data_IF_536674438520
#
_entry.id   IF_536674438520
#
_cell.length_a   1.000
_cell.length_b   1.000
_cell.length_c   1.000
_cell.angle_alpha   90.00
_cell.angle_beta   90.00
_cell.angle_gamma   90.00
#
_symmetry.space_group_name_H-M   'P 1'
#
loop_
_entity.id
_entity.type
_entity.pdbx_description
1 polymer ?
#
# COMPACT_ATOMS: atom_id res chain seq x y z
N UNK A 1 3.57 6.62 11.11
CA UNK A 1 2.22 7.62 10.40
C UNK A 1 1.50 6.43 9.73
N UNK A 2 -0.11 6.23 9.60
CA UNK A 2 -0.52 5.27 8.99
C UNK A 2 0.05 4.24 7.71
N UNK A 3 1.26 3.68 7.64
CA UNK A 3 1.39 2.43 6.51
C UNK A 3 1.13 0.96 6.65
N UNK A 4 -0.25 1.31 7.21
CA UNK A 4 -0.95 0.08 7.04
C UNK A 4 -1.99 -0.13 5.73
N UNK A 5 -2.39 -0.23 4.64
CA UNK A 5 -2.99 -0.75 3.72
C UNK A 5 -4.73 -0.59 3.96
N UNK A 6 -5.12 -1.05 5.64
CA UNK A 6 -6.13 -0.96 5.78
C UNK A 6 -6.28 1.10 6.44
N UNK A 7 -5.55 1.37 6.81
CA UNK A 7 -5.88 2.94 7.52
C UNK A 7 -6.00 3.91 6.12
N UNK A 8 -5.83 3.41 5.13
CA UNK A 8 -5.52 4.54 4.08
C UNK A 8 -6.86 5.14 3.37
N UNK A 9 -7.93 3.80 3.24
CA UNK A 9 -9.11 4.42 3.51
C UNK A 9 -9.91 5.44 3.98
N UNK A 10 -9.89 5.20 5.48
CA UNK A 10 -10.68 6.13 6.14
C UNK A 10 -9.74 7.34 6.24
N UNK A 11 -8.44 7.45 5.72
CA UNK A 11 -8.20 8.46 5.75
C UNK A 11 -7.97 9.58 4.55
N UNK A 12 -8.15 9.15 3.40
CA UNK A 12 -8.44 9.94 2.15
C UNK A 12 -9.84 10.17 2.15
N UNK A 13 -10.71 9.52 2.93
CA UNK A 13 -12.18 10.08 3.00
C UNK A 13 -12.24 10.89 4.09
N UNK A 14 -11.55 11.07 5.09
CA UNK A 14 -11.21 12.44 5.83
C UNK A 14 -10.82 13.51 5.46
N UNK A 15 -9.51 13.16 3.94
CA UNK A 15 -9.23 14.19 3.68
C UNK A 15 -9.83 14.80 3.09
N UNK A 16 -10.74 14.05 1.60
CA UNK A 16 -11.66 14.36 0.65
C UNK A 16 -12.73 15.01 2.03
N UNK A 17 -13.32 15.05 2.42
CA UNK A 17 -14.27 15.93 3.48
C UNK A 17 -13.55 16.85 4.42
N UNK A 18 -12.32 17.31 4.60
CA UNK A 18 -11.96 18.30 4.65
C UNK A 18 -11.88 19.23 3.33
N UNK A 19 -11.75 18.86 2.52
CA UNK A 19 -11.71 19.63 0.88
C UNK A 19 -13.15 19.92 0.89
N UNK A 20 -14.34 19.42 1.51
CA UNK A 20 -15.51 19.75 1.09
C UNK A 20 -15.90 21.03 1.91
N UNK A 21 -15.39 19.92 3.11
CA UNK A 21 -15.39 21.21 4.23
C UNK A 21 -15.24 23.43 3.48
N UNK A 22 -14.49 23.02 3.14
CA UNK A 22 -13.97 24.49 2.32
C UNK A 22 -14.90 24.77 0.93
N UNK A 23 -15.70 23.66 0.43
CA UNK A 23 -16.44 23.95 -0.85
C UNK A 23 -15.57 23.50 -1.95
N UNK A 24 -14.59 22.87 -1.82
CA UNK A 24 -13.85 22.09 -2.73
C UNK A 24 -14.43 20.62 -2.94
N UNK A 25 -14.67 20.72 -4.38
CA UNK A 25 -14.88 19.15 -5.13
C UNK A 25 -13.58 18.65 -5.53
N UNK A 26 -13.53 17.31 -5.61
CA UNK A 26 -12.51 16.55 -6.46
C UNK A 26 -12.63 16.53 -7.93
N UNK A 27 -12.35 16.56 -8.70
CA UNK A 27 -12.53 15.95 -10.53
C UNK A 27 -12.63 14.78 -10.36
N UNK A 28 -12.69 14.19 -11.65
CA UNK A 28 -13.39 12.80 -11.68
C UNK A 28 -11.94 12.18 -11.77
N UNK A 29 -11.26 11.07 -10.92
CA UNK A 29 -9.79 10.95 -11.51
C UNK A 29 -9.32 11.48 -10.65
N UNK A 30 -9.60 12.44 -10.06
CA UNK A 30 -8.49 12.51 -8.72
C UNK A 30 -8.37 12.29 -7.68
N UNK A 31 -7.21 12.60 -6.83
CA UNK A 31 -7.11 11.33 -5.56
C UNK A 31 -6.92 12.41 -4.50
N UNK A 32 -7.62 12.40 -3.25
CA UNK A 32 -7.59 13.75 -2.15
C UNK A 32 -6.03 13.51 -1.83
N UNK A 33 -5.13 12.79 -2.05
CA UNK A 33 -3.69 12.82 -1.42
C UNK A 33 -2.93 13.10 -2.41
N UNK A 34 -3.38 13.74 -3.77
CA UNK A 34 -2.60 14.34 -5.00
C UNK A 34 -1.92 15.06 -4.53
N UNK A 35 -0.74 15.62 -4.44
CA UNK A 35 -0.04 16.89 -4.17
C UNK A 35 -0.63 17.95 -4.77
N UNK A 36 -0.81 18.41 -6.18
CA UNK A 36 -1.45 19.34 -6.61
C UNK A 36 -2.74 19.81 -5.86
N UNK A 37 -3.42 18.93 -5.84
CA UNK A 37 -5.21 18.59 -5.23
C UNK A 37 -4.54 19.13 -3.51
N UNK A 38 -3.91 19.23 -2.84
CA UNK A 38 -3.64 19.22 -1.19
C UNK A 38 -2.84 20.57 -1.33
N UNK A 39 -2.10 21.05 -2.44
CA UNK A 39 -1.73 22.67 -2.62
C UNK A 39 -2.88 23.77 -2.91
N UNK A 40 -3.39 23.35 -3.77
CA UNK A 40 -4.88 24.18 -4.03
C UNK A 40 -5.77 24.54 -3.18
N UNK A 41 -6.09 23.37 -2.58
CA UNK A 41 -6.80 23.58 -1.10
C UNK A 41 -5.80 23.81 0.00
N UNK A 42 -4.74 23.96 0.22
CA UNK A 42 -3.58 25.00 1.54
C UNK A 42 -4.12 26.40 0.71
N UNK A 43 -3.97 26.75 -0.60
CA UNK A 43 -3.47 28.03 -1.21
C UNK A 43 -5.07 28.55 -0.70
N UNK A 44 -6.13 28.08 -0.51
CA UNK A 44 -7.49 28.60 -0.01
C UNK A 44 -7.98 29.30 1.37
N UNK A 45 -7.00 28.25 1.91
CA UNK A 45 -7.21 28.32 3.24
C UNK A 45 -6.63 29.95 3.86
N UNK A 46 -6.71 30.44 5.38
CA UNK A 46 -6.06 31.29 5.24
C UNK A 46 -4.52 31.24 6.41
N UNK A 47 -3.96 32.18 5.75
CA UNK A 47 -2.23 32.04 6.34
C UNK A 47 -1.99 30.71 7.47
N UNK A 48 -2.84 31.15 8.33
CA UNK A 48 -2.36 30.22 9.90
C UNK A 48 -2.63 28.64 9.87
N UNK A 49 -4.07 28.54 9.18
CA UNK A 49 -4.31 27.06 8.94
C UNK A 49 -3.70 26.70 7.73
N UNK A 50 -3.37 27.18 6.70
CA UNK A 50 -2.24 26.75 5.56
C UNK A 50 -0.93 26.52 6.11
N UNK A 51 -0.27 27.52 6.76
CA UNK A 51 0.96 26.63 7.84
C UNK A 51 0.72 25.30 8.49
N UNK A 52 -0.18 25.77 10.03
CA UNK A 52 -0.55 24.37 10.29
C UNK A 52 -0.66 22.57 9.47
N UNK A 53 -1.63 23.12 8.46
CA UNK A 53 -1.67 21.85 7.41
C UNK A 53 -0.55 21.39 6.99
N UNK A 54 0.39 22.37 6.22
CA UNK A 54 0.54 21.72 5.59
C UNK A 54 2.60 21.49 6.63
N UNK A 55 2.29 22.32 8.24
CA UNK A 55 3.58 21.42 9.13
C UNK A 55 2.95 20.09 9.50
N UNK A 56 1.47 19.14 9.15
CA UNK A 56 1.00 18.32 9.60
C UNK A 56 1.64 17.25 8.71
N UNK A 57 1.84 17.68 7.57
CA UNK A 57 2.46 16.97 6.40
C UNK A 57 3.88 17.12 6.66
N UNK A 58 4.65 17.66 6.79
CA UNK A 58 6.12 18.02 6.92
C UNK A 58 6.99 16.69 6.94
N UNK A 59 6.92 15.42 7.63
CA UNK A 59 7.38 14.98 8.30
C UNK A 59 7.22 14.09 6.61
N UNK A 60 6.10 14.22 5.56
CA UNK A 60 6.22 13.51 4.35
C UNK A 60 7.23 14.23 3.25
N UNK A 61 6.86 15.37 3.46
CA UNK A 61 7.67 16.60 2.86
C UNK A 61 8.68 16.48 2.80
N UNK A 62 9.60 16.12 4.25
CA UNK A 62 11.13 15.53 4.36
C UNK A 62 11.29 14.26 3.81
N UNK A 63 10.57 13.18 3.68
CA UNK A 63 11.21 12.16 3.21
C UNK A 63 11.41 12.48 1.70
N UNK A 64 9.98 12.68 0.78
CA UNK A 64 10.38 13.13 -0.16
C UNK A 64 11.66 13.39 -0.93
N UNK A 65 11.41 14.73 0.01
CA UNK A 65 12.72 15.83 -0.19
C UNK A 65 14.42 15.24 -0.16
N UNK A 66 14.26 14.24 0.65
CA UNK A 66 15.36 13.73 0.73
C UNK A 66 15.38 12.23 -0.34
N UNK A 67 14.84 11.84 -0.72
CA UNK A 67 15.00 11.10 -1.68
C UNK A 67 15.11 11.62 -3.01
N UNK A 68 14.36 12.60 -3.39
CA UNK A 68 14.97 13.78 -4.47
C UNK A 68 16.10 14.43 -4.47
N UNK A 69 16.50 14.69 -3.32
CA UNK A 69 17.94 15.45 -3.07
C UNK A 69 19.39 14.17 -3.36
N UNK A 70 18.89 12.78 -2.87
CA UNK A 70 19.82 11.35 -3.15
C UNK A 70 19.69 11.20 -4.77
N UNK A 71 18.63 11.79 -5.47
CA UNK A 71 18.23 11.62 -6.85
C UNK A 71 19.00 12.41 -7.96
N UNK A 72 19.51 14.04 -7.31
CA UNK A 72 20.34 15.04 -7.67
C UNK A 72 19.00 15.94 -8.56
N UNK A 73 17.74 15.84 -8.48
CA UNK A 73 16.19 15.97 -8.47
C UNK A 73 16.09 17.35 -8.48
N UNK A 74 15.91 18.32 -9.21
CA UNK A 74 15.75 19.96 -9.23
C UNK A 74 14.34 20.35 -8.38
N UNK A 75 13.70 18.93 -8.71
CA UNK A 75 12.34 18.72 -7.60
C UNK A 75 12.32 18.99 -5.99
N UNK A 76 13.10 18.92 -6.02
CA UNK A 76 13.41 19.14 -3.88
C UNK A 76 13.78 20.24 -3.50
N UNK A 77 13.82 21.05 -4.14
CA UNK A 77 13.62 22.41 -4.02
C UNK A 77 12.21 22.93 -3.93
N UNK A 78 11.20 22.47 -4.73
CA UNK A 78 10.37 22.75 -4.24
C UNK A 78 9.57 22.46 -3.05
N UNK A 79 9.72 20.65 -2.69
CA UNK A 79 9.62 20.48 -1.09
C UNK A 79 9.87 20.87 -0.59
N UNK A 80 11.26 21.43 -0.61
CA UNK A 80 12.17 22.48 0.53
C UNK A 80 11.64 23.48 0.65
N UNK A 81 11.00 24.41 -0.46
CA UNK A 81 9.82 25.68 0.10
C UNK A 81 8.50 25.35 0.51
N UNK A 82 8.34 23.82 0.47
CA UNK A 82 6.65 23.48 1.44
C UNK A 82 7.33 23.46 2.97
N UNK A 83 8.53 22.66 3.08
CA UNK A 83 9.18 22.61 4.62
C UNK A 83 9.07 24.31 4.91
N UNK A 84 9.48 24.89 4.74
CA UNK A 84 9.91 26.36 4.98
C UNK A 84 8.25 27.11 5.17
N UNK A 85 7.70 26.89 4.00
CA UNK A 85 6.07 27.28 4.24
C UNK A 85 5.37 26.56 5.66
N UNK A 86 5.49 25.37 6.08
CA UNK A 86 5.14 25.09 7.02
C UNK A 86 6.19 25.69 8.06
N UNK A 87 7.53 26.35 8.06
CA UNK A 87 7.60 26.92 9.24
C UNK A 87 8.68 25.76 9.92
N UNK A 88 8.77 24.78 9.19
CA UNK A 88 10.47 24.17 8.98
C UNK A 88 11.46 24.61 8.66
N UNK A 89 12.52 23.82 8.69
CA UNK A 89 13.53 23.83 7.72
C UNK A 89 13.72 22.10 7.08
N UNK A 90 14.06 22.82 5.79
CA UNK A 90 14.19 21.21 5.09
C UNK A 90 15.58 20.40 5.73
N UNK A 91 15.36 19.59 6.04
CA UNK A 91 16.23 18.32 6.34
C UNK A 91 16.52 17.42 5.51
N UNK A 92 17.94 17.07 5.09
CA UNK A 92 18.28 15.85 4.74
C UNK A 92 17.85 14.66 5.40
N UNK A 93 16.90 13.60 5.70
CA UNK A 93 16.71 12.81 6.32
C UNK A 93 17.06 11.61 5.52
N UNK A 94 17.87 10.36 6.68
CA UNK A 94 18.26 9.01 5.62
C UNK A 94 16.63 8.24 5.45
N UNK A 95 16.54 8.68 4.30
CA UNK A 95 15.28 7.34 3.76
C UNK A 95 15.36 5.85 3.51
N UNK A 96 14.69 5.52 4.29
CA UNK A 96 15.18 3.89 4.60
C UNK A 96 15.34 3.43 2.56
N UNK A 97 16.08 2.89 2.44
CA UNK A 97 16.33 2.11 1.51
C UNK A 97 15.53 0.79 1.54
N UNK A 98 14.40 1.24 0.17
CA UNK A 98 13.43 0.18 0.36
C UNK A 98 14.13 -1.18 -0.81
N UNK A 99 13.88 -2.66 -0.60
CA UNK A 99 14.94 -3.59 -1.18
C UNK A 99 14.56 -3.74 -2.25
N UNK A 100 15.54 -4.38 -3.04
CA UNK A 100 15.72 -4.27 -5.03
C UNK A 100 14.06 -4.48 -4.93
N UNK A 101 14.07 -4.18 -6.00
CA UNK A 101 12.61 -4.62 -6.42
C UNK A 101 12.84 -6.21 -7.15
N UNK A 102 13.64 -6.00 -7.73
CA UNK A 102 13.96 -7.87 -8.25
C UNK A 102 14.28 -8.86 -6.73
N UNK A 103 14.51 -8.42 -5.96
CA UNK A 103 14.39 -9.03 -4.89
C UNK A 103 13.10 -9.15 -3.55
N UNK A 104 12.07 -8.19 -3.82
CA UNK A 104 11.03 -7.95 -3.16
C UNK A 104 10.17 -8.81 -3.89
N UNK A 105 10.34 -9.13 -5.35
CA UNK A 105 9.13 -9.64 -6.00
C UNK A 105 9.93 -11.21 -6.41
N UNK A 106 10.97 -11.32 -5.31
CA UNK A 106 11.37 -13.29 -6.18
C UNK A 106 10.24 -14.00 -5.50
N UNK A 107 9.57 -14.54 -5.92
CA UNK A 107 8.56 -15.66 -6.11
C UNK A 107 9.86 -16.68 -4.81
N UNK A 108 9.02 -17.18 -3.77
CA UNK A 108 9.24 -18.10 -3.11
C UNK A 108 9.63 -19.62 -3.81
N UNK A 109 10.27 -20.35 -3.49
CA UNK A 109 10.29 -21.96 -4.48
C UNK A 109 8.98 -22.60 -4.03
N UNK A 110 7.97 -22.67 -5.39
CA UNK A 110 6.84 -23.15 -5.34
C UNK A 110 6.71 -24.27 -4.70
N UNK A 111 7.83 -25.35 -4.12
CA UNK A 111 7.62 -26.26 -3.69
C UNK A 111 8.41 -26.85 -2.73
N UNK A 112 9.12 -26.10 -2.00
CA UNK A 112 10.20 -26.24 -0.57
C UNK A 112 9.80 -26.59 0.38
N UNK A 113 8.10 -26.57 0.77
CA UNK A 113 7.59 -26.33 1.65
C UNK A 113 6.31 -27.00 2.00
N UNK A 114 6.19 -28.43 1.11
CA UNK A 114 4.81 -29.48 1.60
C UNK A 114 5.68 -30.74 1.42
N UNK A 115 6.02 -30.92 2.35
CA UNK A 115 5.92 -32.66 2.58
C UNK A 115 4.73 -33.20 2.94
N UNK A 116 3.62 -32.72 2.30
CA UNK A 116 2.65 -33.78 2.11
C UNK A 116 2.99 -35.45 2.18
N UNK A 117 2.40 -36.34 2.44
CA UNK A 117 3.02 -37.81 2.32
C UNK A 117 1.67 -38.03 1.30
N UNK A 118 2.92 -38.66 -0.29
CA UNK A 118 2.34 -38.23 -1.69
C UNK A 118 2.65 -37.98 -2.74
N UNK A 119 4.27 -36.78 -2.24
CA UNK A 119 4.79 -36.40 -4.08
C UNK A 119 5.85 -37.60 -3.73
N UNK A 120 5.92 -38.12 -5.30
CA UNK A 120 6.57 -39.48 -6.12
C UNK A 120 7.96 -38.46 -6.72
N UNK A 121 9.33 -38.96 -5.79
CA UNK A 121 10.64 -38.04 -6.42
C UNK A 121 10.57 -39.69 -7.70
N UNK A 122 11.51 -39.25 -8.73
CA UNK A 122 11.44 -40.16 -10.23
C UNK A 122 12.51 -41.22 -9.65
N UNK A 123 12.35 -42.23 -9.31
CA UNK A 123 13.09 -42.94 -8.81
C UNK A 123 12.84 -43.86 -6.91
N UNK A 124 11.78 -43.50 -6.51
CA UNK A 124 11.59 -43.71 -5.41
C UNK A 124 10.07 -45.05 -5.72
N UNK A 125 10.42 -45.76 -5.37
CA UNK A 125 9.57 -47.16 -5.30
C UNK A 125 8.04 -46.34 -4.45
N UNK A 126 6.94 -46.77 -5.09
CA UNK A 126 5.32 -46.08 -4.18
C UNK A 126 4.73 -47.39 -4.30
N UNK A 127 4.72 -48.11 -2.65
CA UNK A 127 3.44 -48.84 -2.87
C UNK A 127 2.04 -48.29 -2.85
N UNK A 128 0.98 -49.31 -3.77
CA UNK A 128 -0.11 -48.65 -4.29
C UNK A 128 -0.94 -49.38 -3.29
N UNK A 129 -1.69 -48.47 -2.21
CA UNK A 129 -2.97 -49.36 -1.29
C UNK A 129 -4.34 -49.38 -2.57
N UNK A 130 -4.50 -50.61 -2.84
CA UNK A 130 -6.22 -50.41 -4.01
C UNK A 130 -6.92 -51.25 -2.54
N UNK A 131 -7.69 -50.14 -2.19
CA UNK A 131 -8.69 -50.28 -1.16
C UNK A 131 -10.56 -50.44 -2.41
N UNK A 132 -10.99 -51.52 -1.82
CA UNK A 132 -12.21 -52.22 -2.48
C UNK A 132 -13.67 -51.59 -2.08
N UNK A 133 -13.94 -50.50 -3.19
CA UNK A 133 -15.54 -49.94 -2.58
C UNK A 133 -16.22 -50.59 -2.06
N UNK A 134 -16.38 -51.08 -1.06
CA UNK A 134 -17.73 -51.77 -0.23
C UNK A 134 -19.44 -51.71 -1.19
N UNK A 135 -19.63 -52.40 -1.71
CA UNK A 135 -21.01 -51.91 -2.52
C UNK A 135 -22.24 -51.38 -1.77
N UNK A 136 -22.88 -50.47 -2.53
CA UNK A 136 -23.99 -50.30 -2.24
C UNK A 136 -25.37 -50.81 -2.33
N UNK A 137 -26.20 -51.32 -1.08
CA UNK A 137 -27.20 -51.83 -0.73
C UNK A 137 -27.76 -51.85 -1.82
N UNK A 138 -28.95 -53.03 -2.43
CA UNK A 138 -29.67 -52.94 -3.28
C UNK A 138 -31.11 -52.42 -2.75
N UNK A 139 -32.02 -52.37 -3.99
CA UNK A 139 -33.55 -52.08 -4.09
C UNK A 139 -34.48 -52.76 -3.80
N UNK A 140 -35.63 -52.88 -2.92
CA UNK A 140 -37.00 -53.58 -3.01
C UNK A 140 -37.95 -53.06 -1.76
N UNK A 141 -39.20 -52.67 -2.00
CA UNK A 141 -40.27 -52.51 -3.16
C UNK A 141 -41.45 -51.91 -2.47
N UNK A 142 -42.34 -52.00 -3.49
CA UNK A 142 -43.55 -51.66 -2.75
C UNK A 142 -44.55 -52.86 -3.43
N UNK A 143 -45.96 -53.01 -2.86
CA UNK A 143 -47.06 -52.14 -3.04
C UNK A 143 -48.09 -52.52 -1.95
N UNK A 144 -49.49 -51.97 -2.04
CA UNK A 144 -50.50 -51.26 -2.28
C UNK A 144 -50.83 -49.95 -1.70
#
# INVERSE_FOLDING_TARGET
VHGDSRDRGPAMIDLAQTYEKAGLYLAEGELPDYLPVVLEFVSTQPPKEARAFLAEMAHIFNAIFAALQKHESPYASVLGALLELAGEKAQAVTVAKEDDLDESWAEPPVFDGCSTKGQARPGEEQTIQIVRRKGAAMHEGAPS
#
